data_IF_831910267116
#
_entry.id   IF_831910267116
#
_cell.length_a   1.000
_cell.length_b   1.000
_cell.length_c   1.000
_cell.angle_alpha   90.00
_cell.angle_beta   90.00
_cell.angle_gamma   90.00
#
_symmetry.space_group_name_H-M   'P 1'
#
loop_
_entity.id
_entity.type
_entity.pdbx_description
1 polymer ?
#
# COMPACT_ATOMS: atom_id res chain seq x y z
N UNK A 1 -24.48 4.35 -7.73
CA UNK A 1 -23.77 4.82 -5.87
C UNK A 1 -22.64 4.78 -6.52
N UNK A 2 -21.57 5.90 -6.19
CA UNK A 2 -20.23 6.12 -6.49
C UNK A 2 -20.17 5.88 -4.95
N UNK A 3 -18.50 4.83 -5.51
CA UNK A 3 -17.98 4.63 -4.76
C UNK A 3 -17.37 5.58 -4.00
N UNK A 4 -17.21 5.51 -2.68
CA UNK A 4 -16.09 7.06 -1.95
C UNK A 4 -15.07 5.98 -1.77
N UNK A 5 -13.51 7.24 -1.95
CA UNK A 5 -12.69 7.34 -2.00
C UNK A 5 -11.47 6.20 -0.95
N UNK A 6 -12.23 6.07 0.29
CA UNK A 6 -11.81 5.30 1.49
C UNK A 6 -12.27 3.31 1.00
N UNK A 7 -13.60 3.31 -0.04
CA UNK A 7 -14.02 2.20 -0.01
C UNK A 7 -13.00 1.72 -0.75
N UNK A 8 -13.08 2.55 -2.04
CA UNK A 8 -11.58 1.85 -3.08
C UNK A 8 -10.42 1.50 -2.60
N UNK A 9 -9.79 2.45 -1.74
CA UNK A 9 -8.87 1.76 -1.33
C UNK A 9 -8.82 0.96 -0.41
N UNK A 10 -9.49 0.73 0.41
CA UNK A 10 -9.15 -0.95 1.16
C UNK A 10 -9.56 -1.98 0.33
N UNK A 11 -10.50 -1.80 -0.81
CA UNK A 11 -10.28 -3.02 -1.81
C UNK A 11 -9.12 -2.97 -2.66
N UNK A 12 -8.28 -1.93 -3.16
CA UNK A 12 -6.95 -2.18 -3.25
C UNK A 12 -5.95 -2.65 -2.64
N UNK A 13 -6.00 -2.01 -1.40
CA UNK A 13 -5.36 -2.91 -0.59
C UNK A 13 -5.07 -4.41 -0.25
N UNK A 14 -6.44 -4.30 0.01
CA UNK A 14 -6.98 -6.22 -0.26
C UNK A 14 -6.15 -6.73 -1.40
N UNK A 15 -6.40 -6.61 -2.26
CA UNK A 15 -5.75 -6.82 -3.33
C UNK A 15 -4.50 -7.14 -3.44
N UNK A 16 -3.85 -5.98 -2.93
CA UNK A 16 -2.35 -6.35 -2.95
C UNK A 16 -1.83 -7.24 -1.75
N UNK A 17 -2.47 -7.25 -0.70
CA UNK A 17 -2.22 -8.17 0.90
C UNK A 17 -2.47 -9.84 0.05
N UNK A 18 -3.29 -9.92 -0.67
CA UNK A 18 -3.55 -11.29 -1.79
C UNK A 18 -2.32 -11.59 -2.19
N UNK A 19 -2.21 -10.62 -3.41
CA UNK A 19 -1.06 -11.15 -4.01
C UNK A 19 0.27 -11.07 -3.97
N UNK A 20 0.47 -10.09 -2.62
CA UNK A 20 1.98 -10.17 -1.77
C UNK A 20 1.95 -12.04 -0.95
N UNK A 21 1.03 -11.91 -0.26
CA UNK A 21 0.51 -13.38 0.58
C UNK A 21 0.85 -14.55 -0.36
N UNK A 22 0.76 -14.74 -1.53
CA UNK A 22 0.76 -15.22 -2.97
C UNK A 22 2.10 -15.78 -3.09
N UNK A 23 2.57 -14.35 -3.49
CA UNK A 23 3.79 -14.02 -3.74
C UNK A 23 4.63 -15.47 -2.72
N UNK A 24 4.64 -15.10 -1.17
CA UNK A 24 5.30 -15.16 -0.23
C UNK A 24 5.18 -16.66 -0.04
N UNK A 25 3.65 -17.71 -0.42
CA UNK A 25 3.48 -18.99 -0.35
C UNK A 25 4.55 -19.40 -1.35
N UNK A 26 4.09 -19.31 -2.67
CA UNK A 26 4.56 -19.80 -3.62
C UNK A 26 6.20 -19.36 -3.51
N UNK A 27 7.46 -18.57 -3.30
CA UNK A 27 8.65 -18.85 -3.13
C UNK A 27 9.25 -19.13 -1.64
N UNK A 28 8.50 -20.43 -1.33
CA UNK A 28 8.47 -20.62 0.48
C UNK A 28 8.86 -19.21 1.23
N UNK A 29 9.06 -18.45 1.21
CA UNK A 29 8.99 -17.03 2.65
C UNK A 29 8.07 -17.44 3.31
N UNK A 30 8.43 -17.72 4.66
CA UNK A 30 7.46 -17.87 5.81
C UNK A 30 7.14 -16.51 6.01
N UNK A 31 6.57 -15.48 5.48
CA UNK A 31 5.90 -14.05 5.52
C UNK A 31 4.62 -14.02 5.67
N UNK A 32 4.03 -13.30 6.43
CA UNK A 32 2.23 -13.19 6.24
C UNK A 32 2.20 -11.86 6.03
N UNK A 33 1.50 -10.74 5.58
CA UNK A 33 1.05 -9.84 4.90
C UNK A 33 -0.63 -9.58 5.87
N UNK A 34 -0.88 -8.05 6.23
CA UNK A 34 -2.16 -7.91 6.34
C UNK A 34 -2.31 -6.68 6.28
N UNK A 35 -3.33 -6.19 5.99
CA UNK A 35 -3.90 -4.55 6.26
C UNK A 35 -3.96 -4.28 7.89
N UNK A 36 -2.98 -2.67 7.81
CA UNK A 36 -3.32 -2.35 9.20
C UNK A 36 -3.83 -1.35 9.53
N UNK A 37 -5.21 -1.99 10.10
CA UNK A 37 -6.41 -1.18 9.75
C UNK A 37 -6.25 -0.43 11.35
N UNK A 38 -5.07 -0.30 12.02
CA UNK A 38 -5.20 0.83 13.14
C UNK A 38 -4.76 2.09 12.57
N UNK A 39 -4.82 2.17 11.25
CA UNK A 39 -4.14 3.57 10.34
C UNK A 39 -5.37 4.45 9.94
N UNK A 40 -6.81 3.84 10.82
CA UNK A 40 -8.01 4.90 10.54
C UNK A 40 -7.98 5.21 11.96
N UNK A 41 -7.40 5.38 12.80
CA UNK A 41 -7.25 5.19 14.66
C UNK A 41 -5.85 6.19 14.86
N UNK A 42 -4.66 5.84 14.38
CA UNK A 42 -3.39 6.59 14.60
C UNK A 42 -2.83 7.16 13.05
N UNK A 43 -2.93 8.47 13.17
CA UNK A 43 -1.94 9.26 11.95
C UNK A 43 -0.31 8.17 11.87
N UNK A 44 -0.23 8.23 10.89
CA UNK A 44 1.41 8.52 9.94
C UNK A 44 1.74 6.35 10.11
N UNK A 45 0.39 5.79 9.99
CA UNK A 45 0.62 4.30 10.02
C UNK A 45 0.74 3.70 8.51
N UNK A 46 1.25 3.19 8.05
CA UNK A 46 1.09 2.52 6.85
C UNK A 46 -0.02 1.61 6.49
N UNK A 47 -0.46 1.49 5.51
CA UNK A 47 -1.56 0.89 4.97
C UNK A 47 -1.25 -0.63 5.20
N UNK A 48 -0.12 -1.08 4.92
CA UNK A 48 -0.05 -2.43 5.05
C UNK A 48 1.75 -2.62 5.74
N UNK A 49 1.83 -3.49 6.87
CA UNK A 49 3.11 -3.79 7.32
C UNK A 49 3.18 -5.10 6.46
N UNK A 50 4.89 -5.14 6.20
CA UNK A 50 6.28 -6.41 6.36
C UNK A 50 7.15 -6.16 7.18
N UNK A 51 7.86 -6.58 7.15
CA UNK A 51 9.30 -7.05 7.71
C UNK A 51 10.27 -6.10 7.37
N UNK A 52 10.68 -4.98 8.14
CA UNK A 52 11.18 -3.67 7.38
C UNK A 52 10.80 -3.00 6.38
N UNK A 53 9.25 -2.59 6.15
CA UNK A 53 8.90 -2.04 5.08
C UNK A 53 7.30 -1.66 5.38
N UNK A 54 7.34 0.02 5.17
CA UNK A 54 6.47 0.22 5.43
C UNK A 54 5.20 0.21 4.02
N UNK A 55 4.04 -0.15 3.50
CA UNK A 55 3.71 -0.36 2.43
C UNK A 55 2.58 0.75 2.62
N UNK A 56 2.44 1.69 1.68
CA UNK A 56 1.16 2.77 1.43
C UNK A 56 0.92 2.22 -0.44
N UNK A 57 -0.54 1.89 -0.47
CA UNK A 57 -1.21 2.17 -1.76
C UNK A 57 -2.28 3.08 -1.87
N UNK A 58 -2.09 2.96 -3.05
CA UNK A 58 -2.69 4.37 -3.94
C UNK A 58 -3.71 3.61 -5.24
N UNK A 59 -4.84 3.82 -5.17
CA UNK A 59 -5.18 3.23 -6.51
C UNK A 59 -6.35 4.78 -7.17
N UNK A 60 -5.86 5.43 -7.92
CA UNK A 60 -7.12 6.38 -8.63
C UNK A 60 -7.25 6.24 -9.90
N UNK A 61 -8.19 6.58 -10.30
CA UNK A 61 -9.19 6.58 -11.71
C UNK A 61 -8.26 7.29 -12.77
N UNK A 62 -7.93 8.34 -12.63
CA UNK A 62 -6.67 8.89 -13.75
C UNK A 62 -5.50 9.47 -13.22
N UNK A 63 -4.64 9.26 -14.15
CA UNK A 63 -3.49 9.72 -13.74
C UNK A 63 -2.31 8.65 -14.93
N UNK A 64 -0.83 9.41 -14.53
CA UNK A 64 0.14 8.38 -15.03
C UNK A 64 1.37 8.36 -14.69
N UNK A 65 1.54 8.89 -12.86
CA UNK A 65 2.92 8.76 -12.52
C UNK A 65 2.38 9.23 -10.72
N UNK A 66 3.12 8.72 -9.99
CA UNK A 66 3.07 9.21 -8.79
C UNK A 66 3.29 10.74 -8.13
N UNK A 67 2.24 10.84 -7.57
CA UNK A 67 1.95 12.25 -7.04
C UNK A 67 3.28 12.73 -5.99
N UNK A 68 4.20 13.53 -5.70
CA UNK A 68 4.79 13.96 -4.79
C UNK A 68 4.54 13.73 -3.16
N UNK A 69 3.17 14.00 -3.12
CA UNK A 69 2.29 13.73 -1.73
C UNK A 69 2.36 12.61 -1.48
N UNK A 70 2.62 11.56 -2.17
CA UNK A 70 2.12 10.40 -1.66
C UNK A 70 3.54 9.76 -1.31
N UNK A 71 4.27 9.84 -2.07
CA UNK A 71 5.62 9.64 -1.81
C UNK A 71 6.10 10.11 -0.14
N UNK A 72 5.84 11.24 -0.18
CA UNK A 72 6.34 12.19 1.18
C UNK A 72 5.61 11.43 2.16
N UNK A 73 4.21 11.05 1.82
CA UNK A 73 3.32 10.19 2.85
C UNK A 73 3.82 9.22 3.19
N UNK A 74 4.20 7.52 2.47
CA UNK A 74 5.14 6.39 2.84
C UNK A 74 6.35 7.17 3.14
N UNK A 75 6.87 8.16 2.82
CA UNK A 75 8.33 8.14 4.04
C UNK A 75 8.14 8.84 5.35
N UNK A 76 7.12 9.28 5.52
CA UNK A 76 6.73 9.79 6.80
C UNK A 76 6.04 8.63 7.68
N UNK A 77 5.28 7.52 6.96
CA UNK A 77 4.77 6.56 7.63
C UNK A 77 5.89 5.47 7.69
N UNK A 78 6.81 5.53 7.34
CA UNK A 78 8.25 4.54 7.22
C UNK A 78 9.08 5.12 8.31
N UNK A 79 9.08 6.22 8.28
CA UNK A 79 10.09 7.00 8.94
C UNK A 79 9.55 6.81 10.53
N UNK A 80 8.17 7.06 11.12
CA UNK A 80 8.10 6.68 12.33
C UNK A 80 7.80 5.48 12.42
N UNK A 81 8.01 4.40 11.46
CA UNK A 81 8.23 2.78 12.04
C UNK A 81 9.22 2.22 11.72
N UNK A 82 9.93 2.71 11.47
CA UNK A 82 11.61 2.47 11.24
C UNK A 82 11.91 1.75 10.14
N UNK A 83 11.46 2.16 9.24
CA UNK A 83 11.51 1.43 7.62
C UNK A 83 11.87 1.58 6.57
N UNK A 84 11.69 0.83 5.84
CA UNK A 84 11.68 0.98 4.12
C UNK A 84 10.56 1.74 3.41
N UNK A 85 10.24 2.76 2.91
CA UNK A 85 9.18 3.24 2.01
C UNK A 85 9.07 2.49 0.91
N UNK A 86 7.57 1.79 0.93
CA UNK A 86 7.00 1.28 -0.46
C UNK A 86 5.56 1.65 -0.88
N UNK A 87 5.62 2.51 -2.07
CA UNK A 87 4.54 2.98 -2.23
C UNK A 87 4.16 1.99 -3.67
N UNK A 88 2.78 1.73 -3.66
CA UNK A 88 2.84 0.78 -4.35
C UNK A 88 1.57 1.39 -4.94
N UNK A 89 0.91 1.83 -6.27
CA UNK A 89 0.22 2.28 -6.88
C UNK A 89 -0.90 2.55 -8.45
N UNK A 90 -1.55 2.34 -8.42
CA UNK A 90 -2.29 1.91 -9.94
C UNK A 90 -3.21 3.02 -10.22
N UNK A 91 -3.07 3.34 -11.76
CA UNK A 91 -4.60 3.70 -12.37
C UNK A 91 -5.10 2.72 -13.03
N UNK A 92 -6.78 3.63 -12.98
CA UNK A 92 -7.88 2.33 -14.61
C UNK A 92 -6.72 2.45 -14.95
N UNK A 93 -6.89 0.97 -15.85
CA UNK A 93 -6.77 0.61 -17.12
C UNK A 93 -4.87 0.82 -17.59
N UNK A 94 -4.19 0.77 -16.24
CA UNK A 94 -2.96 0.94 -16.26
C UNK A 94 -2.37 -0.20 -14.97
N UNK A 95 -1.55 -0.65 -15.24
CA UNK A 95 -0.61 -1.93 -14.73
C UNK A 95 -0.17 -1.13 -13.03
N UNK A 96 -0.05 -1.75 -12.22
CA UNK A 96 0.54 -1.26 -10.65
C UNK A 96 2.18 -1.34 -10.85
N UNK A 97 2.48 -0.03 -9.88
CA UNK A 97 3.88 0.56 -10.29
C UNK A 97 4.25 0.17 -8.81
N UNK A 98 5.16 -0.07 -8.76
CA UNK A 98 6.12 0.20 -7.17
C UNK A 98 7.42 0.84 -7.62
N UNK A 99 7.72 2.16 -6.13
CA UNK A 99 8.20 2.78 -5.67
C UNK A 99 8.89 2.65 -3.92
N UNK A 100 10.18 2.58 -4.29
CA UNK A 100 11.00 1.99 -3.22
C UNK A 100 12.06 3.05 -2.78
#
# INVERSE_FOLDING_TARGET
MPINSRTKGASYERDIVKILNEFFLKNNFNLTCKRNLDQYQTKNLSDINIPFHAIECKHYKEGNWLKPDWWKQVCTSAEAEGTIPVLIFKFNRVPTRVAI
#
